data_IF_971850658431
#
_entry.id   IF_971850658431
#
_cell.length_a   1.000
_cell.length_b   1.000
_cell.length_c   1.000
_cell.angle_alpha   90.00
_cell.angle_beta   90.00
_cell.angle_gamma   90.00
#
_symmetry.space_group_name_H-M   'P 1'
#
loop_
_entity.id
_entity.type
_entity.pdbx_description
1 polymer ?
#
# COMPACT_ATOMS: atom_id res chain seq x y z
N UNK A 1 28.65 40.40 -53.39
CA UNK A 1 27.15 39.59 -53.67
C UNK A 1 27.29 38.06 -53.26
N UNK A 2 26.75 37.09 -52.66
CA UNK A 2 24.85 37.25 -52.19
C UNK A 2 24.80 36.42 -51.10
N UNK A 3 24.48 36.99 -50.01
CA UNK A 3 23.41 36.38 -49.07
C UNK A 3 23.48 34.90 -48.79
N UNK A 4 23.00 34.75 -47.29
CA UNK A 4 23.38 34.32 -45.68
C UNK A 4 21.43 33.75 -45.64
N UNK A 5 21.45 32.18 -45.91
CA UNK A 5 20.15 32.09 -45.32
C UNK A 5 20.08 30.37 -45.44
N UNK A 6 20.02 29.42 -44.44
CA UNK A 6 19.42 29.34 -42.93
C UNK A 6 18.96 28.66 -42.24
N UNK A 7 19.22 28.52 -41.24
CA UNK A 7 19.26 26.53 -40.56
C UNK A 7 17.27 26.77 -41.09
N UNK A 8 18.19 24.81 -41.65
CA UNK A 8 16.70 24.10 -41.00
C UNK A 8 16.26 23.63 -39.60
N UNK A 9 15.57 24.13 -39.21
CA UNK A 9 14.81 24.16 -38.14
C UNK A 9 13.62 22.99 -38.33
N UNK A 10 14.07 22.15 -37.86
CA UNK A 10 13.58 20.50 -37.35
C UNK A 10 12.26 21.12 -36.46
N UNK A 11 10.92 21.00 -37.13
CA UNK A 11 10.01 21.36 -36.71
C UNK A 11 9.38 19.81 -36.11
N UNK A 12 9.79 19.87 -34.58
CA UNK A 12 9.12 18.33 -33.96
C UNK A 12 7.58 18.66 -34.25
N UNK A 13 6.79 17.10 -34.80
CA UNK A 13 5.62 16.84 -34.90
C UNK A 13 4.83 16.99 -34.06
N UNK A 14 3.91 17.43 -34.08
CA UNK A 14 2.65 16.90 -33.33
C UNK A 14 2.41 16.94 -31.48
N UNK A 15 2.85 17.71 -30.77
CA UNK A 15 2.19 17.32 -29.43
C UNK A 15 0.85 17.03 -29.17
N UNK A 16 1.05 15.51 -29.38
CA UNK A 16 -0.21 14.89 -28.88
C UNK A 16 0.05 15.15 -27.55
N UNK A 17 -0.77 15.87 -27.13
CA UNK A 17 -0.95 15.43 -25.07
C UNK A 17 -1.92 14.65 -24.91
N UNK A 18 -0.65 13.46 -24.66
CA UNK A 18 -1.21 12.10 -24.22
C UNK A 18 -1.89 12.49 -22.78
N UNK A 19 -2.80 12.24 -22.86
CA UNK A 19 -4.29 12.24 -21.70
C UNK A 19 -3.40 10.95 -21.04
N UNK A 20 -2.49 11.80 -20.07
CA UNK A 20 -2.40 10.48 -18.72
C UNK A 20 -3.36 10.13 -18.16
N UNK A 21 -4.16 8.83 -18.86
CA UNK A 21 -4.85 8.34 -17.94
C UNK A 21 -4.42 7.87 -16.89
N UNK A 22 -3.80 8.05 -15.59
CA UNK A 22 -3.83 8.12 -14.59
C UNK A 22 -4.53 6.81 -14.62
N UNK A 23 -3.69 5.57 -14.30
CA UNK A 23 -4.96 4.32 -14.16
C UNK A 23 -4.69 4.22 -12.64
N UNK A 24 -5.61 3.27 -12.73
CA UNK A 24 -6.57 3.78 -11.13
C UNK A 24 -5.14 2.82 -10.21
N UNK A 25 -4.47 3.81 -9.20
CA UNK A 25 -3.54 2.81 -8.71
C UNK A 25 -3.69 1.10 -8.22
N UNK A 26 -2.84 0.58 -8.49
CA UNK A 26 -3.66 -0.95 -8.18
C UNK A 26 -3.50 -0.72 -6.26
N UNK A 27 -4.73 -1.20 -6.17
CA UNK A 27 -4.59 -1.31 -4.69
C UNK A 27 -3.06 -2.00 -3.55
N UNK A 28 -2.42 -0.81 -3.20
CA UNK A 28 -1.71 -1.58 -2.55
C UNK A 28 -1.65 -2.93 -1.38
N UNK A 29 -1.25 -3.87 -2.58
CA UNK A 29 -1.24 -5.24 -1.68
C UNK A 29 -0.87 -5.23 -0.22
N UNK A 30 -1.77 -5.37 1.24
CA UNK A 30 -1.38 -5.18 2.47
C UNK A 30 -1.86 -3.63 2.96
N UNK A 31 -2.50 -2.79 2.08
CA UNK A 31 -3.18 -1.90 2.87
C UNK A 31 -3.69 -2.24 4.18
N UNK A 32 -4.14 -0.72 4.91
CA UNK A 32 -4.71 -1.14 6.26
C UNK A 32 -5.64 -1.48 6.16
N UNK A 33 -6.93 -1.16 5.31
CA UNK A 33 -8.18 -1.74 5.35
C UNK A 33 -8.19 -3.62 4.91
N UNK A 34 -6.72 -3.92 4.81
CA UNK A 34 -7.10 -5.43 4.00
C UNK A 34 -6.70 -5.77 5.32
N UNK A 35 -5.31 -5.60 6.54
CA UNK A 35 -5.35 -6.00 7.71
C UNK A 35 -6.09 -5.82 8.84
N UNK A 36 -7.22 -4.78 8.88
CA UNK A 36 -8.34 -4.71 9.72
C UNK A 36 -9.27 -5.58 9.40
N UNK A 37 -10.05 -6.19 7.81
CA UNK A 37 -10.98 -7.16 7.64
C UNK A 37 -10.59 -8.41 8.30
N UNK A 38 -9.28 -8.92 7.79
CA UNK A 38 -8.39 -10.10 8.84
C UNK A 38 -8.50 -9.51 9.87
N UNK A 39 -8.01 -8.73 10.81
CA UNK A 39 -8.09 -8.79 12.21
C UNK A 39 -9.33 -9.02 12.43
N UNK A 40 -10.75 -8.43 11.93
CA UNK A 40 -12.19 -8.00 12.21
C UNK A 40 -12.44 -9.65 12.41
N UNK A 41 -12.32 -10.19 11.11
CA UNK A 41 -12.71 -11.95 11.43
C UNK A 41 -12.18 -12.45 12.18
N UNK A 42 -11.40 -12.08 12.95
CA UNK A 42 -10.52 -13.19 14.10
C UNK A 42 -11.55 -12.44 15.78
N UNK A 43 -12.49 -11.76 15.31
CA UNK A 43 -13.33 -11.15 16.61
C UNK A 43 -14.19 -12.54 17.22
N UNK A 44 -14.12 -12.91 18.43
CA UNK A 44 -14.92 -14.04 19.29
C UNK A 44 -13.52 -15.15 19.23
N UNK A 45 -11.95 -15.07 18.80
CA UNK A 45 -11.20 -16.19 19.39
C UNK A 45 -10.00 -15.11 19.65
N UNK A 46 -9.91 -14.24 20.13
CA UNK A 46 -9.17 -13.25 20.68
C UNK A 46 -10.26 -12.21 21.72
N UNK A 47 -9.26 -11.67 22.71
CA UNK A 47 -9.96 -10.83 23.67
C UNK A 47 -9.73 -9.14 22.82
N UNK A 48 -10.00 -8.42 24.07
CA UNK A 48 -10.54 -6.92 23.37
C UNK A 48 -8.78 -6.29 23.46
N UNK A 49 -8.41 -6.58 24.50
CA UNK A 49 -6.92 -6.19 24.58
C UNK A 49 -5.80 -6.68 23.33
N UNK A 50 -5.95 -7.49 23.43
CA UNK A 50 -5.13 -8.17 21.74
C UNK A 50 -5.94 -7.58 20.32
N UNK A 51 -6.86 -7.45 20.57
CA UNK A 51 -7.65 -6.56 19.18
C UNK A 51 -7.08 -5.50 19.23
N UNK A 52 -7.06 -4.67 20.66
CA UNK A 52 -6.85 -2.97 20.58
C UNK A 52 -4.89 -2.85 20.26
N UNK A 53 -3.98 -3.85 21.13
CA UNK A 53 -2.66 -3.88 20.83
C UNK A 53 -2.41 -4.38 19.21
N UNK A 54 -3.21 -5.27 18.57
CA UNK A 54 -3.47 -5.08 16.75
C UNK A 54 -3.46 -4.45 16.04
N UNK A 55 -4.51 -3.35 16.66
CA UNK A 55 -4.67 -2.47 15.80
C UNK A 55 -4.02 -1.56 15.56
N UNK A 56 -3.07 -1.26 16.65
CA UNK A 56 -2.29 -0.27 17.07
C UNK A 56 -0.80 -0.70 16.07
N UNK A 57 -0.64 -1.92 16.39
CA UNK A 57 0.91 -2.01 15.17
C UNK A 57 0.47 -2.48 14.05
N UNK A 58 -0.57 -2.87 13.60
CA UNK A 58 -1.07 -2.70 12.28
C UNK A 58 -0.89 -1.10 11.38
N UNK A 59 -1.34 -0.15 12.56
CA UNK A 59 -1.51 1.27 12.00
C UNK A 59 -0.04 2.03 11.92
N UNK A 60 0.50 1.42 13.08
CA UNK A 60 2.00 2.40 13.12
C UNK A 60 2.98 1.52 12.28
N UNK A 61 3.50 0.25 11.98
CA UNK A 61 4.00 -0.44 11.12
C UNK A 61 3.59 -0.74 10.09
N UNK A 62 4.23 -0.74 8.64
CA UNK A 62 3.88 -1.17 7.31
C UNK A 62 4.54 -2.42 7.76
N UNK A 63 5.40 -2.90 7.81
CA UNK A 63 5.94 -4.26 7.71
C UNK A 63 5.32 -5.24 8.54
N UNK A 64 4.90 -4.87 9.51
CA UNK A 64 4.27 -5.63 10.88
C UNK A 64 2.89 -5.73 10.09
N UNK A 65 2.23 -5.05 9.42
CA UNK A 65 1.17 -5.11 8.92
C UNK A 65 1.42 -5.72 7.55
N UNK A 66 2.20 -5.39 6.88
CA UNK A 66 2.25 -6.77 5.90
C UNK A 66 2.66 -8.36 6.02
N UNK A 67 3.65 -8.74 7.34
CA UNK A 67 3.12 -9.93 7.74
C UNK A 67 2.36 -10.51 8.14
N UNK A 68 1.30 -9.32 8.95
CA UNK A 68 0.16 -10.03 9.51
C UNK A 68 -0.49 -10.76 8.84
N UNK A 69 -0.76 -10.10 7.49
CA UNK A 69 -1.50 -10.45 6.57
C UNK A 69 -1.39 -11.98 6.19
N UNK A 70 -0.10 -11.83 5.70
CA UNK A 70 0.77 -13.03 5.72
C UNK A 70 0.84 -14.44 6.15
N UNK A 71 0.67 -13.87 7.40
CA UNK A 71 0.54 -15.06 8.98
C UNK A 71 -0.63 -16.07 8.83
N UNK A 72 -0.43 -17.32 8.64
CA UNK A 72 -2.18 -18.29 9.26
C UNK A 72 -2.65 -17.81 10.44
N UNK A 73 -3.96 -18.31 10.53
CA UNK A 73 -4.67 -17.64 12.00
C UNK A 73 -4.16 -18.06 13.25
N UNK A 74 -3.56 -19.48 13.27
CA UNK A 74 -2.81 -19.82 14.69
C UNK A 74 -1.46 -18.63 14.90
N UNK A 75 -0.87 -18.09 14.07
CA UNK A 75 0.80 -17.49 14.19
C UNK A 75 -0.15 -16.38 14.85
N UNK A 76 -1.25 -16.04 13.97
CA UNK A 76 -1.74 -14.21 14.08
C UNK A 76 -2.16 -14.36 15.37
N UNK A 77 -3.13 -15.19 15.95
CA UNK A 77 -3.16 -15.15 17.29
C UNK A 77 -2.35 -15.46 18.14
N UNK A 78 -1.29 -15.67 18.03
CA UNK A 78 -0.26 -16.11 19.27
C UNK A 78 0.99 -15.03 19.00
N UNK A 79 0.91 -14.65 17.63
CA UNK A 79 1.47 -13.26 18.14
C UNK A 79 0.50 -11.88 18.64
N UNK A 80 -0.73 -11.74 18.77
CA UNK A 80 -1.51 -10.90 19.30
C UNK A 80 -1.34 -11.11 20.75
N UNK A 81 -1.61 -12.27 21.36
CA UNK A 81 -1.19 -12.79 22.59
C UNK A 81 0.36 -12.11 23.40
N UNK A 82 0.74 -12.07 22.46
CA UNK A 82 2.58 -11.73 22.85
C UNK A 82 2.43 -10.33 22.79
N UNK A 83 1.72 -9.42 22.34
CA UNK A 83 1.61 -7.64 22.24
C UNK A 83 1.17 -7.37 23.60
N UNK A 84 0.57 -8.41 24.42
CA UNK A 84 -0.56 -8.16 25.44
C UNK A 84 0.66 -8.75 27.07
N UNK A 85 1.31 -9.62 26.56
CA UNK A 85 1.94 -10.33 27.87
C UNK A 85 3.18 -9.43 28.23
N UNK A 86 3.44 -9.35 29.23
CA UNK A 86 4.85 -8.35 29.84
C UNK A 86 6.18 -9.21 29.41
#
# INVERSE_FOLDING_TARGET
MTKKEKAKKSTPPESKKSKSVMSPAKPAQHNIAEAMDVLNKMQGTITILEYLAGVARITEDDRLRQVFVCMFNEARREWLRSLVRP
#
